data_IF_739557595412
#
_entry.id   IF_739557595412
#
_cell.length_a   1.000
_cell.length_b   1.000
_cell.length_c   1.000
_cell.angle_alpha   90.00
_cell.angle_beta   90.00
_cell.angle_gamma   90.00
#
_symmetry.space_group_name_H-M   'P 1'
#
loop_
_entity.id
_entity.type
_entity.pdbx_description
1 polymer ?
#
# COMPACT_ATOMS: atom_id res chain seq x y z
N UNK A 1 -12.51 4.41 -8.56
CA UNK A 1 -11.27 5.43 -7.79
C UNK A 1 -11.63 5.23 -6.76
N UNK A 2 -10.67 4.69 -5.65
CA UNK A 2 -11.05 5.60 -4.47
C UNK A 2 -10.49 6.79 -4.27
N UNK A 3 -11.02 7.80 -3.23
CA UNK A 3 -10.51 9.26 -3.23
C UNK A 3 -9.94 8.79 -1.78
N UNK A 4 -11.16 8.92 -0.54
CA UNK A 4 -11.48 8.34 0.59
C UNK A 4 -10.93 7.46 1.24
N UNK A 5 -10.00 7.58 2.29
CA UNK A 5 -9.74 6.09 2.99
C UNK A 5 -10.11 6.26 4.62
N UNK A 6 -9.97 5.53 5.11
CA UNK A 6 -9.67 5.46 6.51
C UNK A 6 -8.14 4.78 6.36
N UNK A 7 -7.77 5.38 7.95
CA UNK A 7 -6.57 4.85 8.71
C UNK A 7 -6.90 4.15 9.82
N UNK A 8 -6.49 3.12 10.12
CA UNK A 8 -6.11 2.20 11.19
C UNK A 8 -5.23 2.12 11.76
N UNK A 9 -4.77 1.93 12.96
CA UNK A 9 -3.41 1.60 13.50
C UNK A 9 -4.00 0.25 15.36
N UNK A 10 -3.19 -0.70 14.86
CA UNK A 10 -3.54 -1.62 16.18
C UNK A 10 -5.53 -1.96 16.27
N UNK A 11 -5.84 -1.89 15.32
CA UNK A 11 -7.31 -2.05 15.08
C UNK A 11 -8.30 -1.26 15.55
N UNK A 12 -7.88 0.43 15.82
CA UNK A 12 -8.56 1.45 16.09
C UNK A 12 -8.47 2.36 14.74
N UNK A 13 -9.29 2.94 14.37
CA UNK A 13 -9.46 4.07 13.47
C UNK A 13 -8.72 5.33 14.05
N UNK A 14 -7.77 5.72 13.77
CA UNK A 14 -7.41 7.07 13.98
C UNK A 14 -7.82 8.77 13.38
N UNK A 15 -8.20 7.92 11.98
CA UNK A 15 -8.52 9.16 10.87
C UNK A 15 -8.85 8.54 9.27
N UNK A 16 -9.32 10.14 9.12
CA UNK A 16 -9.78 9.75 7.65
C UNK A 16 -8.39 10.45 6.46
N UNK A 17 -8.60 10.13 5.65
CA UNK A 17 -7.94 11.31 4.44
C UNK A 17 -8.67 11.11 3.06
N UNK A 18 -8.27 12.03 2.61
CA UNK A 18 -9.19 12.16 1.11
C UNK A 18 -8.36 12.86 0.18
N UNK A 19 -8.52 12.11 -1.18
CA UNK A 19 -7.57 12.80 -2.46
C UNK A 19 -8.24 14.27 -2.51
N UNK A 20 -7.37 15.39 -3.18
CA UNK A 20 -8.32 16.52 -3.33
C UNK A 20 -7.61 17.23 -4.72
N UNK A 21 -8.17 16.62 -5.87
CA UNK A 21 -7.78 16.21 -7.15
C UNK A 21 -7.52 17.68 -7.83
N UNK A 22 -8.02 18.83 -7.16
CA UNK A 22 -7.47 20.32 -7.28
C UNK A 22 -5.91 20.99 -6.97
N UNK A 23 -5.69 20.45 -6.07
CA UNK A 23 -4.11 20.85 -5.14
C UNK A 23 -3.31 19.13 -5.32
N UNK A 24 -4.08 18.15 -6.44
CA UNK A 24 -3.35 17.55 -6.12
C UNK A 24 -2.46 16.97 -4.76
N UNK A 25 -3.02 16.71 -3.45
CA UNK A 25 -3.09 16.38 -2.11
C UNK A 25 -3.56 16.03 -1.21
N UNK A 26 -3.16 14.87 -0.25
CA UNK A 26 -4.29 14.55 0.48
C UNK A 26 -4.11 15.45 1.69
N UNK A 27 -5.98 15.61 1.77
CA UNK A 27 -6.38 15.86 3.31
C UNK A 27 -6.36 14.89 4.11
N UNK A 28 -5.78 15.12 5.38
CA UNK A 28 -6.02 14.08 6.71
C UNK A 28 -6.68 14.86 8.03
N UNK A 29 -7.26 13.93 8.51
CA UNK A 29 -8.20 14.44 9.44
C UNK A 29 -8.36 13.42 10.95
N UNK A 30 -8.03 13.81 12.13
CA UNK A 30 -8.19 12.53 13.24
C UNK A 30 -9.66 12.29 13.55
N UNK A 31 -9.47 11.07 13.96
CA UNK A 31 -10.79 10.53 14.42
C UNK A 31 -11.13 11.22 15.42
N UNK A 32 -13.04 11.82 15.92
CA UNK A 32 -12.61 12.50 17.12
C UNK A 32 -13.16 11.21 18.41
N UNK A 33 -13.19 10.29 18.13
CA UNK A 33 -12.88 9.28 19.27
C UNK A 33 -11.25 8.33 19.18
N UNK A 34 -10.68 9.12 18.34
CA UNK A 34 -9.18 8.99 18.70
C UNK A 34 -8.25 10.17 19.61
N UNK A 35 -9.14 11.55 19.63
CA UNK A 35 -8.41 12.38 19.82
C UNK A 35 -9.04 12.21 21.26
N UNK A 36 -7.94 12.76 22.14
CA UNK A 36 -8.12 12.61 23.99
C UNK A 36 -7.24 10.94 24.35
N UNK A 37 -7.14 10.01 23.39
CA UNK A 37 -6.44 8.95 23.65
C UNK A 37 -5.20 8.57 24.34
N UNK A 38 -4.33 9.92 24.38
CA UNK A 38 -2.71 10.25 24.72
C UNK A 38 -1.91 9.40 23.73
N UNK A 39 -2.16 9.17 22.79
CA UNK A 39 -1.43 8.86 21.39
C UNK A 39 -1.35 9.15 20.40
N UNK A 40 0.02 9.97 20.47
CA UNK A 40 0.47 10.88 19.12
C UNK A 40 1.31 10.19 17.99
N UNK A 41 0.51 9.57 16.72
CA UNK A 41 1.20 8.98 15.58
C UNK A 41 2.42 9.81 15.03
N UNK A 42 2.16 11.33 14.43
CA UNK A 42 2.86 12.15 13.96
C UNK A 42 3.02 13.24 15.09
N UNK A 43 3.55 13.97 16.25
CA UNK A 43 3.32 14.60 17.00
C UNK A 43 3.93 15.98 16.68
N UNK A 44 5.27 16.03 16.04
CA UNK A 44 5.65 17.07 15.17
C UNK A 44 5.30 17.84 13.86
N UNK A 45 5.05 17.03 13.40
CA UNK A 45 4.02 17.87 12.23
C UNK A 45 2.32 17.79 11.82
N UNK A 46 1.55 16.40 12.76
CA UNK A 46 0.43 16.22 12.99
C UNK A 46 -0.06 16.05 14.19
N UNK A 47 0.16 16.73 15.67
CA UNK A 47 -0.42 16.65 16.50
C UNK A 47 -1.63 16.08 16.90
N UNK A 48 -2.15 15.80 17.39
CA UNK A 48 -3.45 15.13 17.51
C UNK A 48 -4.45 15.86 18.37
N UNK A 49 -5.65 16.57 17.27
CA UNK A 49 -6.15 17.93 17.23
C UNK A 49 -7.71 17.71 16.78
N UNK A 50 -8.81 17.54 17.67
CA UNK A 50 -9.93 18.13 16.48
C UNK A 50 -10.07 19.31 15.87
N UNK A 51 -10.77 18.43 14.86
CA UNK A 51 -11.30 19.14 13.74
C UNK A 51 -10.38 19.73 12.78
N UNK A 52 -8.95 19.62 13.06
CA UNK A 52 -7.95 19.56 11.94
C UNK A 52 -7.51 19.07 11.12
N UNK A 53 -7.67 19.37 10.07
CA UNK A 53 -7.21 19.09 8.26
C UNK A 53 -5.56 19.57 8.20
N UNK A 54 -4.81 18.34 8.22
CA UNK A 54 -3.70 18.60 7.21
C UNK A 54 -3.29 17.90 6.28
N UNK A 55 -2.65 18.88 5.54
CA UNK A 55 -2.61 18.70 4.05
C UNK A 55 -1.04 19.89 3.39
N UNK A 56 -0.15 19.06 3.22
CA UNK A 56 1.82 19.47 2.90
C UNK A 56 1.83 19.72 1.38
N UNK A 57 0.64 20.78 0.66
CA UNK A 57 1.32 21.01 -0.50
C UNK A 57 2.68 20.87 -1.09
N UNK A 58 3.38 21.56 0.28
CA UNK A 58 5.23 21.79 -0.42
C UNK A 58 5.98 20.92 -0.59
N UNK A 59 5.74 19.49 0.30
CA UNK A 59 6.60 18.46 0.37
C UNK A 59 7.25 17.86 -0.91
N UNK A 60 8.04 17.58 -1.02
CA UNK A 60 8.55 16.47 -2.07
C UNK A 60 7.84 15.83 -2.68
N UNK A 61 7.63 15.68 -3.80
CA UNK A 61 6.08 14.96 -4.65
C UNK A 61 7.05 13.81 -4.59
N UNK A 62 8.13 13.53 -5.66
CA UNK A 62 9.19 12.63 -5.91
C UNK A 62 8.85 11.58 -4.70
N UNK A 63 9.11 12.12 -3.17
CA UNK A 63 9.31 11.38 -2.07
C UNK A 63 8.08 11.35 -1.89
N UNK A 64 6.99 11.91 -1.09
CA UNK A 64 5.75 12.13 -0.33
C UNK A 64 4.49 12.19 -1.06
N UNK A 65 4.72 11.95 -2.85
CA UNK A 65 3.76 11.70 -3.36
C UNK A 65 2.76 12.60 -3.49
N UNK A 66 2.19 13.97 -2.48
CA UNK A 66 1.44 14.53 -2.31
C UNK A 66 0.53 13.71 -0.63
N UNK A 67 1.07 13.18 -0.21
CA UNK A 67 0.75 12.50 0.91
C UNK A 67 1.17 13.38 2.55
N UNK A 68 0.58 13.36 3.33
CA UNK A 68 0.99 13.71 4.73
C UNK A 68 2.51 12.55 4.83
N UNK A 69 3.98 12.84 5.37
CA UNK A 69 4.99 11.89 5.82
C UNK A 69 4.15 10.89 6.39
N UNK A 70 3.43 10.93 7.54
CA UNK A 70 3.16 9.35 8.42
C UNK A 70 2.49 8.27 7.35
N UNK A 71 1.29 9.00 6.31
CA UNK A 71 0.79 8.02 5.46
C UNK A 71 1.71 8.02 4.15
N UNK A 72 3.09 8.62 3.93
CA UNK A 72 3.76 8.59 2.78
C UNK A 72 4.47 7.17 3.33
N UNK A 73 5.63 7.23 4.27
CA UNK A 73 5.84 6.23 4.79
C UNK A 73 5.64 4.47 4.98
N UNK A 74 4.21 4.67 4.83
CA UNK A 74 3.34 3.68 4.25
C UNK A 74 3.77 2.94 2.74
N UNK A 75 3.95 3.90 1.87
CA UNK A 75 3.50 3.41 0.19
C UNK A 75 5.08 2.21 0.15
N UNK A 76 4.82 1.70 -0.92
CA UNK A 76 5.16 0.76 -1.32
C UNK A 76 6.36 1.33 -2.38
N UNK A 77 7.72 0.44 -1.70
CA UNK A 77 8.66 0.73 -2.92
C UNK A 77 8.64 0.43 -4.25
N UNK A 78 9.82 0.80 -4.65
CA UNK A 78 9.88 1.04 -6.62
C UNK A 78 8.95 -0.73 -6.91
N UNK A 79 9.49 -1.86 -6.35
CA UNK A 79 8.94 -3.21 -6.74
C UNK A 79 7.75 -2.86 -6.48
N UNK A 80 6.84 -2.81 -4.96
CA UNK A 80 5.60 -2.66 -4.59
C UNK A 80 4.79 -1.75 -5.47
N UNK A 81 5.43 -0.89 -5.90
CA UNK A 81 4.78 0.09 -6.80
C UNK A 81 4.39 -0.73 -8.63
N UNK A 82 5.45 -1.25 -8.88
CA UNK A 82 5.52 -1.76 -9.81
C UNK A 82 4.37 -3.16 -9.90
N UNK A 83 3.81 -3.69 -8.70
CA UNK A 83 2.95 -4.67 -8.40
C UNK A 83 1.89 -4.32 -8.84
N UNK A 84 1.63 -2.82 -7.91
CA UNK A 84 0.21 -1.98 -8.02
C UNK A 84 0.29 -1.83 -9.16
N UNK A 85 0.85 -0.98 -10.57
CA UNK A 85 0.86 -0.86 -11.79
C UNK A 85 -0.04 -1.93 -12.63
N UNK A 86 0.74 -3.09 -12.84
CA UNK A 86 0.43 -4.25 -13.18
C UNK A 86 -1.10 -4.83 -12.64
N UNK A 87 -1.51 -4.48 -11.13
CA UNK A 87 -2.75 -4.69 -10.58
C UNK A 87 -3.66 -3.87 -11.38
N UNK A 88 -3.06 -2.45 -11.17
CA UNK A 88 -4.34 -1.75 -12.50
C UNK A 88 -4.50 -1.94 -13.73
N UNK A 89 -3.80 -2.37 -14.51
CA UNK A 89 -3.42 -2.97 -16.00
C UNK A 89 -4.55 -4.44 -15.88
N UNK A 90 -4.55 -4.87 -14.42
CA UNK A 90 -5.22 -6.32 -14.94
C UNK A 90 -6.89 -6.05 -14.47
N UNK A 91 -7.14 -5.13 -13.84
CA UNK A 91 -8.36 -4.61 -13.17
C UNK A 91 -8.98 -3.27 -14.73
N UNK A 92 -8.18 -3.28 -15.94
CA UNK A 92 -8.57 -2.45 -16.79
C UNK A 92 -8.19 -1.04 -17.04
N UNK A 93 -7.58 -0.65 -15.58
CA UNK A 93 -7.23 0.65 -15.17
C UNK A 93 -5.31 0.77 -15.54
N UNK A 94 -5.23 2.34 -16.04
CA UNK A 94 -4.11 2.62 -16.16
C UNK A 94 -3.67 3.77 -15.29
N UNK A 95 -3.82 3.68 -14.10
CA UNK A 95 -3.96 5.17 -12.97
C UNK A 95 -4.52 4.45 -11.96
N UNK A 96 -3.60 5.36 -10.72
CA UNK A 96 -4.33 5.58 -9.30
C UNK A 96 -3.76 6.55 -8.79
N UNK A 97 -4.38 7.31 -8.17
CA UNK A 97 -4.04 8.07 -6.89
C UNK A 97 -3.29 7.83 -5.89
N UNK A 98 -2.03 8.36 -4.71
CA UNK A 98 -1.76 7.79 -3.50
C UNK A 98 -2.46 7.42 -2.57
N UNK A 99 -3.94 7.80 -2.22
CA UNK A 99 -4.61 7.50 -2.04
C UNK A 99 -5.05 5.67 -1.77
N UNK A 100 -5.36 5.41 -3.25
CA UNK A 100 -5.63 4.04 -3.78
C UNK A 100 -4.43 3.42 -3.89
N UNK A 101 -3.41 3.60 -3.53
CA UNK A 101 -2.39 3.18 -3.40
C UNK A 101 -2.26 2.05 -2.43
N UNK A 102 -2.40 3.02 -1.26
CA UNK A 102 -2.38 2.69 0.01
C UNK A 102 -3.64 1.76 0.25
N UNK A 103 -4.61 2.11 -0.36
CA UNK A 103 -6.26 1.28 -0.08
C UNK A 103 -6.13 -0.14 -0.49
N UNK A 104 -4.85 -0.10 -2.47
CA UNK A 104 -3.92 -1.76 -2.74
C UNK A 104 -3.28 -2.40 -1.60
N UNK A 105 -2.72 -1.76 -0.78
CA UNK A 105 -1.91 -2.51 0.14
C UNK A 105 -2.64 -3.18 1.67
N UNK A 106 -3.85 -1.78 1.91
CA UNK A 106 -4.84 -2.61 2.89
C UNK A 106 -3.66 -2.58 4.23
N UNK A 107 -4.12 -4.07 4.43
CA UNK A 107 -3.43 -4.49 5.98
C UNK A 107 -1.92 -4.84 5.20
N UNK A 108 -1.99 -4.86 4.41
CA UNK A 108 -0.25 -5.07 3.79
C UNK A 108 0.96 -4.41 3.74
N UNK A 109 -0.02 -3.43 4.49
CA UNK A 109 1.62 -2.08 4.60
C UNK A 109 2.20 -2.78 5.69
N UNK A 110 4.06 -2.30 5.13
CA UNK A 110 4.91 -2.40 6.50
C UNK A 110 4.62 -0.92 7.67
N UNK A 111 4.86 -1.39 9.12
CA UNK A 111 4.19 -0.62 9.58
C UNK A 111 3.36 -0.73 10.67
N UNK A 112 2.61 0.35 11.27
CA UNK A 112 1.12 -0.48 12.59
C UNK A 112 0.03 0.63 11.85
N UNK A 113 -0.17 1.03 10.27
CA UNK A 113 -0.82 1.52 9.24
C UNK A 113 -1.63 0.68 9.12
N UNK A 114 -3.03 0.21 8.63
CA UNK A 114 -3.82 0.11 7.97
C UNK A 114 -4.69 0.69 7.29
N UNK A 115 -5.00 0.76 6.14
CA UNK A 115 -6.22 1.39 5.22
C UNK A 115 -7.25 0.53 4.87
N UNK A 116 -8.18 1.58 4.89
CA UNK A 116 -9.80 0.86 4.36
C UNK A 116 -10.54 2.21 3.41
N UNK A 117 -11.15 1.43 2.58
CA UNK A 117 -11.10 -0.59 1.98
C UNK A 117 -9.91 -0.58 1.49
N UNK A 118 -9.81 -2.05 1.88
CA UNK A 118 -8.45 -2.71 1.28
C UNK A 118 -9.35 -2.93 -0.34
N UNK A 119 -8.55 -3.00 -1.26
CA UNK A 119 -8.63 -2.96 -2.45
C UNK A 119 -7.73 -3.47 -3.71
N UNK A 120 -6.56 -4.49 -2.88
CA UNK A 120 -6.04 -5.51 -2.97
C UNK A 120 -6.49 -7.07 -3.30
N UNK A 121 -5.70 -7.60 -3.48
CA UNK A 121 -6.06 -9.34 -3.56
C UNK A 121 -6.21 -9.79 -1.90
N UNK A 122 -6.93 -10.20 -1.44
CA UNK A 122 -6.74 -10.71 0.17
C UNK A 122 -5.82 -11.69 0.20
N UNK A 123 -4.70 -11.17 1.15
CA UNK A 123 -4.19 -12.05 1.88
C UNK A 123 -4.40 -13.44 2.70
N UNK A 124 -4.18 -14.54 2.02
CA UNK A 124 -4.27 -15.56 2.55
C UNK A 124 -3.20 -15.90 3.50
N UNK A 125 -3.41 -15.97 5.08
CA UNK A 125 -2.15 -16.33 5.96
C UNK A 125 -1.39 -17.68 5.91
N UNK A 126 -2.55 -18.79 5.21
CA UNK A 126 -2.19 -20.23 4.88
C UNK A 126 -2.03 -20.64 3.95
N UNK A 127 -1.84 -19.68 2.79
CA UNK A 127 -1.22 -20.67 1.81
C UNK A 127 0.05 -20.89 1.39
N UNK A 128 0.18 -22.28 1.13
CA UNK A 128 1.65 -22.51 1.12
C UNK A 128 2.25 -22.32 -0.16
N UNK A 129 3.26 -21.61 -1.05
CA UNK A 129 4.15 -21.19 -1.59
C UNK A 129 5.34 -21.88 -2.01
N UNK A 130 5.46 -22.09 -3.39
CA UNK A 130 6.98 -22.87 -3.84
C UNK A 130 7.62 -21.41 -4.17
N UNK A 131 8.71 -21.63 -3.68
CA UNK A 131 9.55 -20.01 -3.33
C UNK A 131 10.23 -19.72 -5.17
N UNK A 132 10.79 -21.10 -5.43
CA UNK A 132 11.10 -20.86 -7.20
C UNK A 132 10.16 -20.22 -8.11
N UNK A 133 8.96 -20.50 -7.92
CA UNK A 133 7.62 -19.73 -8.61
C UNK A 133 7.41 -18.52 -8.62
N UNK A 134 7.72 -17.87 -7.36
CA UNK A 134 8.02 -16.39 -6.89
C UNK A 134 9.03 -16.38 -7.55
N UNK A 135 10.29 -16.71 -7.54
CA UNK A 135 11.28 -15.78 -7.66
C UNK A 135 11.33 -15.88 -9.00
N UNK A 136 11.28 -16.53 -10.32
CA UNK A 136 10.62 -16.61 -11.82
C UNK A 136 9.87 -15.35 -11.51
N UNK A 137 8.31 -15.41 -11.39
CA UNK A 137 7.41 -14.06 -11.37
C UNK A 137 7.88 -12.78 -11.04
N UNK A 138 8.86 -12.82 -10.31
CA UNK A 138 9.63 -11.50 -9.62
C UNK A 138 10.48 -10.96 -10.24
N UNK A 139 11.57 -12.31 -11.20
CA UNK A 139 12.58 -11.32 -11.79
C UNK A 139 11.38 -10.95 -13.35
N UNK A 140 10.71 -11.48 -13.59
CA UNK A 140 10.24 -11.19 -14.55
C UNK A 140 9.13 -9.86 -14.85
N UNK A 141 8.69 -9.77 -13.52
CA UNK A 141 8.10 -8.55 -13.16
C UNK A 141 8.65 -7.11 -13.23
N UNK A 142 10.25 -7.50 -12.45
CA UNK A 142 11.51 -6.45 -13.16
C UNK A 142 12.13 -6.00 -14.07
N UNK A 143 12.07 -7.08 -15.12
CA UNK A 143 12.70 -7.00 -16.48
C UNK A 143 11.75 -6.32 -17.49
N UNK A 144 10.24 -6.69 -17.69
CA UNK A 144 9.18 -6.38 -18.80
C UNK A 144 9.06 -4.69 -18.31
N UNK A 145 9.54 -4.03 -18.04
CA UNK A 145 8.87 -2.69 -17.54
C UNK A 145 8.04 -1.93 -18.73
N UNK A 146 8.60 -2.55 -20.00
CA UNK A 146 7.96 -1.85 -21.40
C UNK A 146 6.68 -2.56 -22.12
N UNK A 147 7.02 -3.97 -22.12
CA UNK A 147 6.50 -5.07 -22.76
C UNK A 147 4.87 -5.03 -22.05
N UNK A 148 4.71 -5.03 -20.89
CA UNK A 148 3.90 -5.54 -20.19
C UNK A 148 2.19 -5.65 -20.66
N UNK A 149 1.99 -4.95 -21.65
CA UNK A 149 0.52 -4.01 -21.85
C UNK A 149 -0.86 -5.41 -22.75
N UNK A 150 0.25 -6.04 -23.57
CA UNK A 150 -0.78 -6.27 -24.43
C UNK A 150 -1.40 -8.04 -24.52
N UNK A 151 -0.68 -8.78 -23.70
CA UNK A 151 -0.97 -9.99 -23.72
C UNK A 151 -0.49 -11.33 -22.99
N UNK A 152 -1.30 -10.68 -21.81
CA UNK A 152 -0.96 -12.16 -20.53
C UNK A 152 -1.78 -12.72 -20.78
N UNK A 153 -0.98 -14.38 -20.73
CA UNK A 153 -2.01 -15.54 -20.44
C UNK A 153 -2.26 -15.59 -19.33
N UNK A 154 -3.53 -16.45 -18.86
CA UNK A 154 -4.39 -16.92 -17.99
C UNK A 154 -3.11 -16.99 -16.85
N UNK A 155 -2.19 -17.93 -17.22
CA UNK A 155 -1.49 -18.29 -15.99
C UNK A 155 -0.38 -17.24 -15.21
N UNK A 156 0.11 -16.32 -16.64
CA UNK A 156 0.81 -15.70 -15.67
C UNK A 156 -0.28 -14.54 -14.91
N UNK A 157 -1.24 -14.01 -15.38
CA UNK A 157 -2.30 -13.34 -14.36
C UNK A 157 -2.95 -13.96 -13.25
N UNK A 158 -2.34 -15.66 -13.18
CA UNK A 158 -2.59 -16.16 -12.06
C UNK A 158 -1.47 -16.31 -10.99
N UNK A 159 -0.01 -15.99 -11.73
CA UNK A 159 0.75 -15.92 -11.26
C UNK A 159 1.31 -14.52 -10.26
N UNK A 160 0.76 -13.21 -10.96
CA UNK A 160 0.59 -12.02 -10.45
C UNK A 160 0.09 -11.92 -9.59
N UNK A 161 -1.33 -12.74 -9.75
CA UNK A 161 -2.10 -12.35 -8.61
C UNK A 161 -1.64 -13.29 -7.10
N UNK A 162 -0.88 -14.57 -7.29
CA UNK A 162 -0.34 -14.75 -6.19
C UNK A 162 0.99 -14.07 -5.30
N UNK A 163 1.67 -13.41 -6.40
CA UNK A 163 2.72 -12.42 -5.65
C UNK A 163 1.95 -10.73 -5.30
N UNK A 164 0.70 -10.40 -5.90
CA UNK A 164 0.15 -9.91 -4.80
C UNK A 164 -0.78 -10.04 -3.50
N UNK A 165 -0.86 -11.31 -3.33
CA UNK A 165 -1.05 -11.82 -1.99
C UNK A 165 -0.45 -11.67 -1.29
N UNK A 166 1.35 -12.30 -1.40
CA UNK A 166 2.02 -12.31 -0.64
C UNK A 166 2.66 -10.66 -0.32
N UNK A 167 2.07 -9.61 -0.57
CA UNK A 167 2.78 -8.58 0.15
C UNK A 167 3.72 -7.90 -0.57
N UNK A 168 3.51 -6.73 -0.47
CA UNK A 168 4.64 -5.74 -1.06
C UNK A 168 6.02 -5.35 -0.28
N UNK A 169 6.92 -5.28 -0.77
CA UNK A 169 8.20 -5.00 0.00
C UNK A 169 8.76 -4.62 1.48
N UNK A 170 9.52 -5.06 1.98
CA UNK A 170 10.07 -4.61 3.22
C UNK A 170 10.99 -3.54 2.92
N UNK A 171 10.85 -2.56 1.60
CA UNK A 171 12.02 -1.59 1.19
C UNK A 171 12.93 -2.24 0.53
N UNK A 172 13.34 -1.03 -0.67
CA UNK A 172 14.44 -1.88 -1.39
C UNK A 172 13.80 -1.97 -2.92
N UNK A 173 14.90 -1.93 -3.70
CA UNK A 173 14.48 -2.22 -5.07
C UNK A 173 14.26 -3.56 -5.57
N UNK A 174 14.85 -5.10 -4.68
CA UNK A 174 14.72 -6.21 -4.92
C UNK A 174 13.50 -6.45 -4.42
N UNK A 175 13.10 -7.77 -5.16
CA UNK A 175 11.91 -8.39 -5.14
C UNK A 175 11.90 -9.28 -3.57
N UNK A 176 10.96 -9.33 -2.59
CA UNK A 176 10.93 -9.40 -1.03
C UNK A 176 9.92 -10.05 -0.76
N UNK A 177 9.74 -11.14 0.27
CA UNK A 177 8.41 -11.34 0.20
C UNK A 177 8.60 -11.36 2.26
N UNK A 178 7.29 -10.64 2.65
CA UNK A 178 7.45 -11.50 4.43
C UNK A 178 6.62 -12.66 4.58
N UNK A 179 7.42 -13.59 4.76
CA UNK A 179 6.85 -14.84 5.30
C UNK A 179 6.81 -15.29 6.96
N UNK A 180 5.62 -15.74 7.41
CA UNK A 180 5.33 -16.33 8.59
C UNK A 180 6.35 -17.77 9.14
N UNK A 181 7.56 -17.84 9.56
CA UNK A 181 8.09 -19.33 9.58
C UNK A 181 7.90 -19.70 11.06
N UNK A 182 7.34 -20.94 11.26
CA UNK A 182 7.32 -21.39 12.63
C UNK A 182 8.44 -22.21 12.81
N UNK A 183 9.72 -22.09 13.62
CA UNK A 183 10.71 -22.37 14.11
C UNK A 183 10.30 -24.23 14.38
N UNK A 184 9.15 -24.40 15.18
CA UNK A 184 8.78 -25.90 15.52
C UNK A 184 8.28 -26.89 14.43
N UNK A 185 7.77 -26.63 13.55
CA UNK A 185 7.13 -27.06 12.39
C UNK A 185 7.91 -27.44 11.04
N UNK A 186 9.32 -26.10 10.75
CA UNK A 186 9.63 -25.75 9.88
C UNK A 186 9.11 -25.13 8.54
N UNK A 187 7.22 -24.65 9.43
CA UNK A 187 6.79 -24.47 8.04
C UNK A 187 6.64 -22.85 8.26
#
# INVERSE_FOLDING_TARGET
MVDVARVTMFGKNIGTFRWDNTYDVARFEYDTQFVGRGIEPAPLMMPVQQGRIYSFGNLNREVFNGLPGMLADSLPDTYGRALFEQWLTLTGRVSGNPVETLCFLGKRCMGALEFEPATGPDSDPKMKFEIDSLVDVAREALLNKKDFGVNLSSDRKAAIAEILRLGTSAGGQRAKAIIAYNKETGE
#
